data_IF_057393300738
#
_entry.id   IF_057393300738
#
_cell.length_a   1.000
_cell.length_b   1.000
_cell.length_c   1.000
_cell.angle_alpha   90.00
_cell.angle_beta   90.00
_cell.angle_gamma   90.00
#
_symmetry.space_group_name_H-M   'P 1'
#
loop_
_entity.id
_entity.type
_entity.pdbx_description
1 polymer ?
#
# COMPACT_ATOMS: atom_id res chain seq x y z
N UNK A 1 12.94 21.87 0.25
CA UNK A 1 13.17 20.47 -0.96
C UNK A 1 14.38 20.75 -1.64
N UNK A 2 14.96 19.36 -2.23
CA UNK A 2 16.38 19.71 -3.03
C UNK A 2 15.24 19.78 -4.41
N UNK A 3 15.82 20.03 -5.52
CA UNK A 3 15.62 20.20 -7.28
C UNK A 3 14.98 18.56 -7.15
N UNK A 4 14.41 18.26 -8.02
CA UNK A 4 14.33 17.11 -8.25
C UNK A 4 15.13 16.69 -9.51
N UNK A 5 15.67 15.06 -9.23
CA UNK A 5 16.46 14.98 -10.16
C UNK A 5 15.63 14.22 -11.47
N UNK A 6 16.09 14.72 -12.47
CA UNK A 6 14.90 14.39 -13.94
C UNK A 6 16.20 13.38 -14.95
N UNK A 7 15.99 12.62 -15.80
CA UNK A 7 16.93 11.98 -16.58
C UNK A 7 16.08 12.82 -17.95
N UNK A 8 16.88 12.90 -19.01
CA UNK A 8 16.45 13.36 -20.45
C UNK A 8 15.10 12.84 -20.99
N UNK A 9 14.98 11.44 -21.00
CA UNK A 9 13.74 10.67 -21.85
C UNK A 9 12.58 12.09 -20.73
N UNK A 10 12.33 12.20 -19.45
CA UNK A 10 11.42 12.89 -18.85
C UNK A 10 10.87 13.74 -19.06
N UNK A 11 11.55 14.73 -20.54
CA UNK A 11 11.52 15.78 -20.61
C UNK A 11 10.24 15.79 -21.88
N UNK A 12 11.07 14.70 -22.83
CA UNK A 12 10.64 14.08 -24.06
C UNK A 12 9.25 13.55 -24.51
N UNK A 13 8.66 13.04 -23.08
CA UNK A 13 7.77 11.84 -22.99
C UNK A 13 5.91 12.98 -22.79
N UNK A 14 4.85 12.67 -23.50
CA UNK A 14 4.13 13.09 -22.95
C UNK A 14 3.11 11.57 -22.66
N UNK A 15 3.00 11.70 -21.03
CA UNK A 15 2.55 10.45 -20.63
C UNK A 15 0.65 10.34 -20.41
N UNK A 16 0.53 9.40 -20.54
CA UNK A 16 -1.02 8.83 -20.27
C UNK A 16 -0.82 8.25 -18.87
N UNK A 17 0.02 7.77 -18.46
CA UNK A 17 0.30 6.83 -17.17
C UNK A 17 1.40 7.32 -16.71
N UNK A 18 0.96 7.96 -14.90
CA UNK A 18 2.42 8.13 -14.40
C UNK A 18 2.54 6.57 -13.20
N UNK A 19 3.70 6.71 -12.68
CA UNK A 19 3.94 5.54 -12.22
C UNK A 19 4.22 5.82 -10.70
N UNK A 20 3.35 6.05 -9.44
CA UNK A 20 3.73 6.63 -8.60
C UNK A 20 4.43 5.95 -7.14
N UNK A 21 5.90 5.94 -7.45
CA UNK A 21 6.56 5.26 -6.02
C UNK A 21 6.84 5.66 -4.79
N UNK A 22 6.48 5.55 -4.19
CA UNK A 22 7.14 6.02 -2.89
C UNK A 22 7.94 5.25 -1.96
N UNK A 23 8.93 5.63 -1.18
CA UNK A 23 10.09 4.54 -0.83
C UNK A 23 10.50 5.66 0.62
N UNK A 24 10.97 4.53 1.99
CA UNK A 24 11.46 5.28 2.90
C UNK A 24 12.00 4.17 3.30
N UNK A 25 13.94 4.57 3.71
CA UNK A 25 14.44 3.39 3.69
C UNK A 25 14.70 2.05 3.44
N UNK A 26 13.98 1.77 2.71
CA UNK A 26 14.47 0.70 1.34
C UNK A 26 14.57 1.17 0.14
N UNK A 27 14.88 0.55 -0.70
CA UNK A 27 15.54 0.62 -2.32
C UNK A 27 14.18 0.32 -3.17
N UNK A 28 13.79 0.94 -4.35
CA UNK A 28 13.07 0.84 -5.09
C UNK A 28 13.80 0.02 -6.43
N UNK A 29 15.03 0.10 -6.28
CA UNK A 29 15.82 -0.49 -7.33
C UNK A 29 15.55 -1.92 -7.99
N UNK A 30 15.35 -2.78 -7.24
CA UNK A 30 14.16 -4.32 -7.12
C UNK A 30 13.01 -3.59 -8.14
N UNK A 31 12.07 -2.99 -7.88
CA UNK A 31 10.75 -2.50 -8.68
C UNK A 31 10.85 -1.97 -10.08
N UNK A 32 11.90 -0.85 -10.03
CA UNK A 32 12.47 -0.36 -11.29
C UNK A 32 12.98 -0.94 -12.09
N UNK A 33 13.94 -2.40 -11.71
CA UNK A 33 14.77 -3.07 -13.10
C UNK A 33 13.51 -3.96 -13.61
N UNK A 34 12.50 -4.24 -12.54
CA UNK A 34 11.24 -4.98 -13.23
C UNK A 34 10.30 -4.09 -14.20
N UNK A 35 10.39 -3.50 -14.25
CA UNK A 35 9.60 -2.44 -15.14
C UNK A 35 10.51 -1.98 -16.13
N UNK A 36 11.79 -2.06 -16.26
CA UNK A 36 11.88 -1.47 -17.18
C UNK A 36 12.33 -2.43 -18.36
N UNK A 37 12.56 -3.86 -17.74
CA UNK A 37 11.89 -4.90 -19.31
C UNK A 37 11.09 -4.87 -20.23
N UNK A 38 9.96 -4.23 -19.63
CA UNK A 38 9.37 -3.80 -21.15
C UNK A 38 8.89 -2.23 -20.77
N UNK A 39 8.60 -1.15 -21.47
CA UNK A 39 8.86 0.29 -21.27
C UNK A 39 7.50 0.54 -22.64
N UNK A 40 6.28 0.36 -22.23
CA UNK A 40 5.19 1.01 -23.18
C UNK A 40 5.96 2.86 -23.00
N UNK A 41 5.44 2.97 -24.20
CA UNK A 41 5.63 4.59 -24.94
C UNK A 41 4.27 5.20 -23.79
N UNK A 42 4.29 6.15 -23.63
CA UNK A 42 3.47 7.70 -22.67
C UNK A 42 3.28 7.00 -21.80
N UNK A 43 4.40 6.44 -20.90
CA UNK A 43 4.84 6.20 -19.17
C UNK A 43 5.58 7.08 -18.91
N UNK A 44 5.68 7.72 -17.97
CA UNK A 44 6.63 8.35 -16.58
C UNK A 44 6.31 7.79 -15.41
N UNK A 45 7.46 7.66 -14.52
CA UNK A 45 7.61 6.97 -13.13
C UNK A 45 8.33 8.24 -12.62
N UNK A 46 7.39 8.29 -11.31
CA UNK A 46 7.49 9.46 -10.41
C UNK A 46 8.33 8.89 -9.16
N UNK A 47 8.95 9.02 -8.37
CA UNK A 47 9.97 8.23 -7.21
C UNK A 47 9.72 9.44 -6.15
N UNK A 48 9.53 8.95 -5.22
CA UNK A 48 10.03 9.78 -3.94
C UNK A 48 10.28 9.22 -2.79
N UNK A 49 11.22 9.65 -2.61
CA UNK A 49 12.07 9.47 -0.84
C UNK A 49 11.79 10.26 -0.18
N UNK A 50 10.57 9.82 0.87
CA UNK A 50 10.43 10.18 2.09
C UNK A 50 10.91 10.72 3.38
N UNK A 51 12.23 11.48 3.19
CA UNK A 51 12.66 11.91 3.80
C UNK A 51 14.17 10.76 4.85
N UNK A 52 14.27 9.43 3.50
CA UNK A 52 15.04 8.23 4.14
C UNK A 52 16.34 8.74 5.23
N UNK A 53 17.10 9.94 4.42
CA UNK A 53 18.42 10.64 5.02
C UNK A 53 19.89 9.31 4.96
N UNK A 54 18.93 8.16 3.64
CA UNK A 54 20.26 7.22 3.55
C UNK A 54 20.43 7.55 1.90
N UNK A 55 21.34 8.35 2.08
CA UNK A 55 22.20 9.00 0.76
C UNK A 55 23.08 7.60 -0.22
N UNK A 56 23.03 6.79 0.48
CA UNK A 56 23.25 5.11 -0.47
C UNK A 56 22.20 4.82 -1.50
N UNK A 57 20.95 5.28 -0.87
CA UNK A 57 20.03 4.40 -1.58
C UNK A 57 19.34 5.53 -2.36
N UNK A 58 19.63 6.75 -2.20
CA UNK A 58 18.80 7.99 -2.78
C UNK A 58 19.65 8.16 -4.30
N UNK A 59 21.35 7.77 -3.95
CA UNK A 59 22.67 7.96 -4.52
C UNK A 59 22.34 6.37 -5.95
N UNK A 60 21.90 5.60 -5.56
CA UNK A 60 21.51 4.34 -6.19
C UNK A 60 20.50 4.50 -7.01
N UNK A 61 19.20 5.29 -6.47
CA UNK A 61 18.03 5.55 -7.71
C UNK A 61 18.72 6.53 -8.44
N UNK A 62 19.29 7.49 -8.10
CA UNK A 62 19.46 8.76 -8.86
C UNK A 62 20.69 8.19 -10.10
N UNK A 63 21.69 7.11 -9.80
CA UNK A 63 22.28 6.49 -10.73
C UNK A 63 21.47 5.73 -11.56
N UNK A 64 20.32 4.97 -11.05
CA UNK A 64 19.93 4.21 -12.09
C UNK A 64 19.06 4.49 -13.20
N UNK A 65 18.36 6.10 -12.46
CA UNK A 65 17.28 6.86 -13.45
C UNK A 65 18.22 7.43 -14.48
N UNK A 66 19.47 7.85 -14.56
CA UNK A 66 20.65 8.61 -15.33
C UNK A 66 20.93 7.91 -16.13
N UNK A 67 20.39 6.66 -16.22
CA UNK A 67 20.83 5.25 -17.06
C UNK A 67 19.89 4.83 -17.79
N UNK A 68 18.43 5.33 -17.24
CA UNK A 68 17.52 4.64 -17.71
C UNK A 68 16.69 5.30 -18.73
N UNK A 69 16.20 4.42 -19.81
CA UNK A 69 15.34 5.07 -20.92
C UNK A 69 14.01 5.18 -21.14
N UNK A 70 13.62 4.71 -19.47
CA UNK A 70 12.38 5.16 -18.87
C UNK A 70 12.20 6.60 -18.75
N UNK A 71 11.67 7.56 -18.74
CA UNK A 71 11.19 8.92 -18.46
C UNK A 71 10.62 8.99 -16.72
N UNK A 72 12.08 9.34 -15.83
CA UNK A 72 11.92 9.37 -14.60
C UNK A 72 12.30 10.57 -13.89
N UNK A 73 11.68 10.78 -12.91
CA UNK A 73 11.41 11.67 -11.58
C UNK A 73 12.33 11.47 -10.25
N UNK A 74 12.80 12.06 -9.86
CA UNK A 74 13.11 11.80 -7.94
C UNK A 74 13.24 12.91 -7.17
N UNK A 75 12.11 12.80 -6.56
CA UNK A 75 11.81 13.73 -5.14
C UNK A 75 11.99 13.03 -3.74
N UNK A 76 13.49 14.17 -3.44
CA UNK A 76 13.80 13.57 -1.89
C UNK A 76 13.61 14.58 -1.03
N UNK A 77 12.73 14.43 -0.04
CA UNK A 77 12.16 15.26 1.01
C UNK A 77 13.29 14.82 2.43
N UNK A 78 13.47 16.12 2.67
CA UNK A 78 14.71 16.18 4.05
C UNK A 78 13.77 16.11 5.29
N UNK A 79 12.97 15.76 5.54
CA UNK A 79 11.93 14.66 6.65
C UNK A 79 10.92 14.01 6.13
N UNK A 80 10.68 12.81 6.54
CA UNK A 80 9.26 11.64 6.32
C UNK A 80 7.92 12.88 6.82
N UNK A 81 7.33 12.49 5.60
CA UNK A 81 6.21 13.10 6.00
C UNK A 81 4.51 12.34 6.05
N UNK A 82 5.56 10.99 5.57
CA UNK A 82 4.24 10.08 6.33
C UNK A 82 3.80 9.72 4.88
N UNK A 83 3.23 8.26 4.96
CA UNK A 83 2.39 7.61 3.43
C UNK A 83 1.23 8.63 2.74
N UNK A 84 0.06 9.71 3.54
CA UNK A 84 -0.45 10.12 2.61
C UNK A 84 0.33 11.37 2.18
N UNK A 85 1.09 12.08 2.54
CA UNK A 85 1.30 13.40 1.96
C UNK A 85 1.99 12.59 1.11
N UNK A 86 2.93 11.95 1.30
CA UNK A 86 4.18 11.28 0.20
C UNK A 86 3.37 11.66 -0.84
N UNK A 87 2.29 10.21 -1.24
CA UNK A 87 1.22 10.17 -2.40
C UNK A 87 0.85 11.59 -2.84
N UNK A 88 0.29 12.09 -1.79
CA UNK A 88 -0.31 13.76 -2.84
C UNK A 88 0.69 14.23 -3.47
N UNK A 89 2.15 14.02 -2.55
CA UNK A 89 3.15 14.79 -3.44
C UNK A 89 3.13 14.32 -4.84
N UNK A 90 3.38 13.10 -4.94
CA UNK A 90 3.69 12.52 -6.18
C UNK A 90 2.41 12.62 -7.14
N UNK A 91 1.54 12.88 -6.68
CA UNK A 91 0.56 13.16 -7.40
C UNK A 91 0.82 14.98 -8.25
N UNK A 92 1.07 15.40 -7.15
CA UNK A 92 1.39 17.25 -8.02
C UNK A 92 2.09 16.91 -8.89
N UNK A 93 3.52 16.25 -8.93
CA UNK A 93 4.20 15.36 -9.69
C UNK A 93 3.88 15.10 -10.97
N UNK A 94 2.58 14.61 -10.73
CA UNK A 94 2.70 13.83 -11.90
C UNK A 94 1.54 14.28 -13.44
N UNK A 95 2.03 14.00 -14.45
CA UNK A 95 1.54 14.72 -15.73
C UNK A 95 0.64 13.91 -16.39
N UNK A 96 0.36 12.25 -15.90
CA UNK A 96 -0.73 11.43 -16.95
C UNK A 96 -1.64 11.89 -16.72
N UNK A 97 -2.63 11.14 -17.31
CA UNK A 97 -4.30 11.50 -17.16
C UNK A 97 -4.25 9.89 -16.30
N UNK A 98 -4.00 8.87 -15.55
CA UNK A 98 -3.91 8.02 -15.10
C UNK A 98 -3.01 7.85 -14.13
N UNK A 99 -3.17 7.90 -12.41
CA UNK A 99 -1.60 7.55 -11.80
C UNK A 99 -1.91 5.97 -11.04
N UNK A 100 -0.52 5.27 -11.05
CA UNK A 100 -0.55 4.00 -10.92
C UNK A 100 0.45 3.93 -9.67
N UNK A 101 -0.61 4.10 -8.64
CA UNK A 101 0.55 3.83 -7.51
C UNK A 101 1.03 2.38 -7.20
N UNK A 102 2.11 2.37 -6.63
CA UNK A 102 2.91 1.51 -6.65
C UNK A 102 3.80 1.33 -5.62
N UNK A 103 3.85 0.45 -4.12
CA UNK A 103 4.87 0.76 -3.36
C UNK A 103 5.86 0.02 -3.63
N UNK A 104 7.39 0.52 -3.01
CA UNK A 104 8.74 -0.22 -3.56
C UNK A 104 9.15 -1.35 -3.65
N UNK A 105 8.13 -2.11 -3.00
CA UNK A 105 8.53 -3.55 -2.75
C UNK A 105 7.58 -4.77 -3.17
N UNK A 106 6.64 -3.81 -4.34
CA UNK A 106 5.74 -4.63 -5.42
C UNK A 106 6.81 -5.03 -6.43
N UNK A 107 6.52 -6.19 -6.57
CA UNK A 107 7.49 -6.69 -8.34
C UNK A 107 6.30 -7.46 -8.69
N UNK A 108 5.86 -6.83 -9.75
CA UNK A 108 5.18 -7.37 -11.26
C UNK A 108 5.13 -8.44 -11.69
N UNK A 109 4.37 -9.45 -10.90
CA UNK A 109 3.87 -10.70 -11.44
C UNK A 109 4.01 -11.50 -12.78
N UNK A 110 3.88 -10.61 -13.74
CA UNK A 110 3.92 -10.87 -15.76
C UNK A 110 4.34 -9.62 -16.05
N UNK A 111 5.30 -9.99 -17.20
CA UNK A 111 5.92 -9.42 -18.13
C UNK A 111 4.87 -8.35 -18.87
N UNK A 112 3.45 -8.54 -18.89
CA UNK A 112 2.91 -7.74 -19.24
C UNK A 112 1.98 -6.81 -18.45
N UNK A 113 2.48 -6.57 -17.46
CA UNK A 113 2.21 -5.78 -15.73
C UNK A 113 1.70 -4.00 -16.60
N UNK A 114 2.59 -3.97 -17.06
CA UNK A 114 2.37 -2.38 -17.59
C UNK A 114 1.46 -2.27 -18.84
N UNK A 115 1.34 -3.03 -19.45
CA UNK A 115 0.75 -3.13 -20.69
C UNK A 115 -1.01 -2.99 -20.54
N UNK A 116 -1.16 -3.78 -19.55
CA UNK A 116 -1.90 -4.30 -19.13
C UNK A 116 -3.01 -2.76 -17.94
N UNK A 117 -1.94 -2.33 -17.52
CA UNK A 117 -2.62 -1.40 -16.66
C UNK A 117 -2.34 -0.35 -17.82
N UNK A 118 -2.23 0.03 -19.04
CA UNK A 118 -1.88 1.01 -19.87
C UNK A 118 -3.43 0.92 -20.37
N UNK A 119 -4.05 -0.51 -20.87
CA UNK A 119 -4.90 -0.96 -21.08
C UNK A 119 -6.13 -0.69 -20.54
N UNK A 120 -6.47 -0.29 -19.63
CA UNK A 120 -7.24 -0.07 -18.30
C UNK A 120 -7.37 1.93 -17.99
N UNK A 121 -6.22 2.69 -18.92
CA UNK A 121 -6.31 4.11 -18.44
C UNK A 121 -6.84 4.39 -19.95
N UNK A 122 -8.04 3.47 -19.83
CA UNK A 122 -8.88 4.28 -21.45
C UNK A 122 -10.01 5.30 -21.29
N UNK A 123 -10.03 6.01 -20.12
CA UNK A 123 -11.27 7.27 -20.19
C UNK A 123 -12.04 6.42 -19.21
N UNK A 124 -12.86 5.55 -19.45
CA UNK A 124 -13.87 4.73 -18.71
C UNK A 124 -14.20 4.42 -17.31
N UNK A 125 -12.60 4.04 -16.52
CA UNK A 125 -12.09 3.28 -15.48
C UNK A 125 -11.71 4.55 -14.41
N UNK A 126 -12.52 4.87 -13.32
CA UNK A 126 -12.33 5.62 -12.42
C UNK A 126 -11.26 5.61 -11.81
N UNK A 127 -11.63 4.02 -10.84
CA UNK A 127 -10.28 3.50 -9.80
C UNK A 127 -9.87 2.28 -10.06
N UNK A 128 -8.66 1.62 -10.40
CA UNK A 128 -8.70 -0.70 -10.33
C UNK A 128 -7.62 -0.72 -9.50
N UNK A 129 -8.07 -2.01 -8.87
CA UNK A 129 -6.95 -2.33 -7.59
C UNK A 129 -6.47 -3.55 -8.48
N UNK A 130 -5.11 -3.94 -9.00
CA UNK A 130 -4.51 -5.34 -9.51
C UNK A 130 -3.87 -6.65 -8.61
N UNK A 131 -4.75 -5.77 -7.45
CA UNK A 131 -4.66 -7.46 -6.60
C UNK A 131 -2.92 -7.33 -6.16
N UNK A 132 -2.85 -8.44 -5.02
CA UNK A 132 -1.49 -8.72 -4.37
C UNK A 132 -1.14 -10.29 -4.45
N UNK A 133 0.24 -10.67 -4.66
CA UNK A 133 0.54 -12.19 -4.99
C UNK A 133 1.63 -12.55 -3.43
N UNK A 134 1.38 -13.56 -3.65
CA UNK A 134 3.25 -14.38 -2.72
C UNK A 134 3.67 -14.72 -3.34
N UNK A 135 4.20 -14.64 -5.13
CA UNK A 135 4.55 -15.79 -5.96
C UNK A 135 6.04 -15.58 -6.35
N UNK A 136 6.42 -14.34 -5.46
CA UNK A 136 8.19 -14.12 -5.38
C UNK A 136 8.33 -14.18 -4.40
N UNK A 137 7.82 -13.93 -3.49
CA UNK A 137 7.76 -13.90 -1.91
C UNK A 137 8.89 -15.11 -1.24
N UNK A 138 10.24 -14.54 -0.38
CA UNK A 138 10.90 -15.53 -0.03
C UNK A 138 10.16 -16.50 1.22
N UNK A 139 10.88 -17.54 0.86
CA UNK A 139 9.95 -19.14 1.42
C UNK A 139 11.05 -18.82 2.85
N UNK A 140 11.05 -17.86 3.78
CA UNK A 140 11.53 -17.94 5.27
C UNK A 140 10.61 -17.80 6.42
N UNK A 141 11.30 -18.70 7.66
CA UNK A 141 10.75 -19.08 8.70
C UNK A 141 10.12 -17.70 9.38
N UNK A 142 10.63 -16.59 9.35
CA UNK A 142 10.77 -15.32 9.51
C UNK A 142 9.21 -14.65 9.35
N UNK A 143 8.88 -14.62 8.19
CA UNK A 143 7.81 -14.46 7.27
C UNK A 143 6.64 -15.35 7.02
N UNK A 144 6.60 -16.50 7.30
CA UNK A 144 5.34 -17.84 7.57
C UNK A 144 4.22 -16.94 8.27
N UNK A 145 4.03 -16.37 9.50
CA UNK A 145 3.19 -15.77 9.79
C UNK A 145 2.18 -14.80 9.00
N UNK A 146 2.87 -13.83 8.13
CA UNK A 146 2.25 -12.69 7.50
C UNK A 146 2.11 -13.43 5.89
N UNK A 147 2.69 -14.80 5.56
CA UNK A 147 2.19 -15.37 4.83
C UNK A 147 0.93 -15.69 4.85
N UNK A 148 0.67 -16.40 5.70
CA UNK A 148 -0.65 -17.44 6.25
C UNK A 148 -1.62 -16.07 6.66
N UNK A 149 -1.21 -15.09 7.14
CA UNK A 149 -2.01 -14.23 6.74
C UNK A 149 -3.10 -13.54 5.55
N UNK A 150 -1.61 -13.25 4.50
CA UNK A 150 -1.82 -12.32 3.51
C UNK A 150 -2.53 -13.01 2.46
N UNK A 151 -2.36 -14.82 2.33
CA UNK A 151 -2.80 -15.36 1.52
C UNK A 151 -4.72 -15.47 1.47
N UNK A 152 -5.01 -15.20 3.39
CA UNK A 152 -6.38 -15.61 3.24
C UNK A 152 -7.19 -13.99 3.16
N UNK A 153 -6.35 -12.63 3.17
CA UNK A 153 -7.21 -12.05 3.31
C UNK A 153 -7.00 -10.69 2.18
N UNK A 154 -5.34 -10.30 1.57
CA UNK A 154 -5.18 -9.58 1.13
C UNK A 154 -4.86 -10.52 -0.74
N UNK A 155 -4.44 -11.47 -0.26
CA UNK A 155 -4.10 -12.00 -1.89
C UNK A 155 -5.58 -12.35 -2.57
N UNK A 156 -6.90 -11.96 -2.80
CA UNK A 156 -7.97 -12.75 -3.45
C UNK A 156 -7.96 -12.32 -4.69
N UNK A 157 -8.55 -13.10 -5.44
CA UNK A 157 -8.59 -13.04 -6.52
C UNK A 157 -9.63 -11.76 -7.33
N UNK A 158 -9.44 -11.20 -8.00
CA UNK A 158 -10.40 -9.75 -8.76
C UNK A 158 -12.05 -10.30 -8.05
N UNK A 159 -12.79 -11.26 -8.86
CA UNK A 159 -13.72 -11.56 -8.19
C UNK A 159 -14.10 -11.78 -6.88
N UNK A 160 -13.64 -12.29 -6.04
CA UNK A 160 -13.70 -12.08 -4.62
C UNK A 160 -13.59 -10.84 -3.69
N UNK A 161 -12.67 -10.01 -4.63
CA UNK A 161 -12.40 -8.56 -4.09
C UNK A 161 -14.01 -7.87 -4.61
N UNK A 162 -14.09 -8.17 -5.49
CA UNK A 162 -15.48 -7.61 -6.43
C UNK A 162 -16.83 -7.47 -5.33
N UNK A 163 -17.02 -8.54 -4.51
CA UNK A 163 -17.73 -8.64 -3.43
C UNK A 163 -18.16 -7.13 -2.97
N UNK A 164 -16.74 -6.76 -1.95
CA UNK A 164 -16.80 -5.60 -1.46
C UNK A 164 -15.89 -4.79 -1.93
N UNK A 165 -16.17 -4.06 -3.36
CA UNK A 165 -14.76 -3.71 -3.52
C UNK A 165 -14.07 -2.30 -2.96
N UNK A 166 -14.92 -1.65 -2.13
CA UNK A 166 -14.16 -0.53 -1.25
C UNK A 166 -13.23 -0.70 -0.27
N UNK A 167 -13.66 -2.15 0.63
CA UNK A 167 -12.53 -2.97 0.83
C UNK A 167 -11.12 -3.25 0.86
N UNK A 168 -10.80 -3.26 -0.78
CA UNK A 168 -9.84 -3.95 -0.97
C UNK A 168 -9.05 -2.82 -1.96
N UNK A 169 -8.97 -1.55 -1.56
CA UNK A 169 -8.32 -0.21 -2.35
C UNK A 169 -7.05 -0.51 -1.43
N UNK A 170 -5.86 -0.85 -1.90
CA UNK A 170 -4.43 -0.57 -1.78
C UNK A 170 -3.61 0.03 -2.48
N UNK A 171 -3.68 1.15 -2.00
CA UNK A 171 -2.38 2.15 -3.21
C UNK A 171 -0.84 1.35 -3.68
N UNK A 172 -0.79 0.45 -3.23
CA UNK A 172 0.84 -0.54 -3.84
C UNK A 172 0.50 -1.19 -5.09
N UNK A 173 -0.91 -1.18 -5.35
CA UNK A 173 -0.82 -1.70 -6.96
C UNK A 173 -2.21 -1.21 -7.31
N UNK A 174 -2.65 0.27 -7.46
CA UNK A 174 -4.19 0.83 -7.78
C UNK A 174 -3.86 1.85 -8.45
N UNK A 175 -4.41 1.51 -9.75
CA UNK A 175 -4.96 2.59 -10.96
C UNK A 175 -6.18 3.55 -10.45
N UNK A 176 -5.22 5.10 -10.64
CA UNK A 176 -6.65 5.99 -10.28
C UNK A 176 -6.53 6.98 -11.83
N UNK A 177 -8.20 7.80 -11.77
CA UNK A 177 -7.72 8.65 -12.67
C UNK A 177 -7.69 10.00 -12.45
N UNK A 178 -6.75 11.24 -13.06
CA UNK A 178 -5.98 12.21 -12.42
C UNK A 178 -7.41 12.99 -12.01
N UNK A 179 -8.71 12.87 -12.16
CA UNK A 179 -9.49 13.91 -11.99
C UNK A 179 -10.77 13.52 -10.76
N UNK A 180 -10.35 12.21 -10.71
CA UNK A 180 -10.90 11.20 -9.02
C UNK A 180 -10.27 11.61 -8.35
N UNK A 181 -8.79 11.37 -8.03
CA UNK A 181 -7.92 11.73 -7.27
C UNK A 181 -8.06 13.35 -7.07
N UNK A 182 -7.38 14.53 -7.96
CA UNK A 182 -7.57 15.94 -7.63
C UNK A 182 -9.21 15.78 -6.72
N UNK A 183 -10.39 15.04 -7.10
CA UNK A 183 -11.69 15.36 -5.98
C UNK A 183 -11.39 14.80 -4.72
N UNK A 184 -10.31 13.36 -4.78
CA UNK A 184 -10.21 12.64 -3.20
C UNK A 184 -8.85 12.64 -3.12
N UNK A 185 -7.99 12.96 -2.85
CA UNK A 185 -6.94 13.50 -2.51
C UNK A 185 -6.97 12.30 -0.96
N UNK A 186 -5.81 11.76 -0.28
CA UNK A 186 -5.51 11.14 0.84
C UNK A 186 -5.38 12.26 1.94
N UNK A 187 -6.41 11.92 2.93
CA UNK A 187 -6.39 12.43 4.17
C UNK A 187 -5.18 12.74 5.11
N UNK A 188 -4.32 14.01 5.34
CA UNK A 188 -3.38 14.07 6.04
C UNK A 188 -3.38 13.53 7.38
N UNK A 189 -4.64 13.51 8.08
CA UNK A 189 -4.44 13.90 9.42
C UNK A 189 -4.34 11.83 9.02
N UNK A 190 -4.31 11.04 8.20
CA UNK A 190 -3.79 9.49 8.74
C UNK A 190 -1.99 9.87 9.00
N UNK A 191 -1.85 9.60 9.99
CA UNK A 191 -0.55 9.30 10.59
C UNK A 191 -0.21 7.98 10.83
N UNK A 192 1.61 7.56 10.41
CA UNK A 192 1.65 6.09 11.08
C UNK A 192 1.61 5.07 9.82
N UNK A 193 1.21 3.89 10.72
CA UNK A 193 0.92 2.80 9.42
C UNK A 193 -0.82 2.52 9.67
N UNK A 194 -1.57 2.44 8.09
CA UNK A 194 -2.83 1.79 7.81
C UNK A 194 -4.37 2.64 7.88
N UNK A 195 -4.89 2.44 6.82
CA UNK A 195 -6.58 2.89 7.21
C UNK A 195 -6.75 4.01 5.79
N UNK A 196 -5.46 4.67 5.86
CA UNK A 196 -5.05 6.17 4.96
C UNK A 196 -5.56 5.61 3.78
N UNK A 197 -5.34 3.96 3.14
CA UNK A 197 -5.95 3.82 1.50
C UNK A 197 -7.03 3.49 1.81
N UNK A 198 -7.92 2.50 3.14
CA UNK A 198 -9.19 1.72 3.17
C UNK A 198 -10.35 3.40 3.38
N UNK A 199 -10.16 4.26 4.23
CA UNK A 199 -10.60 5.42 4.00
C UNK A 199 -11.19 5.70 2.93
N UNK A 200 -9.67 6.16 1.85
CA UNK A 200 -9.55 6.99 0.69
C UNK A 200 -10.64 5.91 0.05
N UNK A 201 -10.61 4.91 -0.04
CA UNK A 201 -11.30 3.46 -1.03
C UNK A 201 -12.63 3.93 -0.44
N UNK A 202 -13.53 3.98 0.86
CA UNK A 202 -14.37 4.20 0.93
C UNK A 202 -15.13 5.34 0.36
N UNK A 203 -14.32 6.75 0.39
CA UNK A 203 -14.80 7.75 0.03
C UNK A 203 -15.23 7.49 -1.67
N UNK A 204 -14.04 7.02 -2.44
CA UNK A 204 -14.11 6.67 -3.91
C UNK A 204 -15.14 5.64 -4.44
N UNK A 205 -14.93 4.49 -3.38
CA UNK A 205 -16.45 3.52 -3.78
C UNK A 205 -17.59 3.97 -3.96
N UNK A 206 -18.16 4.79 -2.71
CA UNK A 206 -19.34 5.87 -3.00
C UNK A 206 -19.61 6.81 -3.87
N UNK A 207 -18.91 7.11 -4.97
CA UNK A 207 -18.61 7.91 -5.52
C UNK A 207 -18.72 7.48 -6.89
N UNK A 208 -17.87 6.83 -7.14
CA UNK A 208 -17.27 6.81 -8.69
C UNK A 208 -17.00 5.35 -8.85
N UNK A 209 -17.13 4.19 -7.78
CA UNK A 209 -16.64 2.71 -8.06
C UNK A 209 -15.28 2.51 -8.19
N UNK A 210 -14.93 1.18 -7.65
CA UNK A 210 -13.74 0.77 -7.51
C UNK A 210 -14.07 -0.77 -8.48
N UNK A 211 -13.12 -0.68 -9.39
CA UNK A 211 -12.70 -2.02 -10.45
C UNK A 211 -11.81 -3.06 -9.58
N UNK A 212 -11.92 -4.09 -10.30
CA UNK A 212 -11.11 -5.06 -9.49
C UNK A 212 -10.52 -6.07 -10.94
N UNK A 213 -9.15 -6.32 -10.86
CA UNK A 213 -8.47 -7.23 -12.13
C UNK A 213 -7.72 -7.82 -11.64
N UNK A 214 -6.93 -8.89 -11.96
CA UNK A 214 -6.21 -9.45 -11.83
C UNK A 214 -4.53 -9.54 -12.40
N UNK A 215 -4.23 -8.13 -12.24
CA UNK A 215 -3.08 -7.71 -12.34
C UNK A 215 -2.17 -7.74 -11.26
N UNK A 216 -1.91 -8.84 -10.74
CA UNK A 216 -0.81 -8.95 -9.62
C UNK A 216 0.38 -8.62 -9.24
N UNK A 217 0.88 -7.64 -8.70
CA UNK A 217 2.21 -7.96 -8.13
C UNK A 217 2.58 -8.60 -6.65
N UNK A 218 3.85 -9.15 -6.51
CA UNK A 218 4.05 -9.52 -5.00
C UNK A 218 4.85 -8.83 -4.71
N UNK A 219 4.02 -9.09 -3.28
CA UNK A 219 4.41 -8.00 -1.92
C UNK A 219 5.84 -8.90 -1.00
N UNK A 220 6.75 -8.09 -1.48
CA UNK A 220 8.16 -8.35 -1.04
C UNK A 220 8.45 -8.16 0.36
N UNK A 221 7.86 -7.21 0.48
CA UNK A 221 7.83 -6.13 1.98
C UNK A 221 7.32 -7.26 3.26
N UNK A 222 7.41 -8.03 3.31
CA UNK A 222 6.84 -9.12 4.80
C UNK A 222 7.57 -8.60 5.70
N UNK A 223 6.56 -8.46 6.88
CA UNK A 223 6.80 -8.28 8.21
C UNK A 223 7.11 -9.66 8.64
N UNK A 224 8.19 -9.62 10.26
CA UNK A 224 8.33 -10.42 11.16
C UNK A 224 7.06 -9.86 12.11
N UNK A 225 6.70 -11.21 12.83
CA UNK A 225 5.49 -11.23 14.17
C UNK A 225 5.85 -9.81 14.93
N UNK A 226 7.09 -9.34 15.12
CA UNK A 226 7.09 -8.28 15.80
C UNK A 226 6.70 -7.14 15.19
N UNK A 227 7.16 -7.19 13.88
CA UNK A 227 6.86 -5.83 13.08
C UNK A 227 5.62 -5.28 12.83
N UNK A 228 4.43 -7.01 12.87
CA UNK A 228 3.05 -6.85 12.81
C UNK A 228 2.61 -5.98 13.63
N UNK A 229 3.21 -6.93 14.55
CA UNK A 229 2.52 -6.35 16.39
C UNK A 229 2.57 -4.48 16.09
N UNK A 230 3.90 -4.71 16.07
CA UNK A 230 3.78 -3.18 16.14
C UNK A 230 3.28 -2.24 15.05
N UNK A 231 3.13 -2.44 13.69
CA UNK A 231 2.30 -1.76 12.85
C UNK A 231 0.84 -1.72 13.61
N UNK A 232 0.32 -3.14 14.18
CA UNK A 232 -1.28 -2.93 14.55
C UNK A 232 -1.45 -1.65 15.75
N UNK A 233 -0.13 -1.62 16.33
CA UNK A 233 -0.33 -0.98 18.00
C UNK A 233 -0.55 0.70 16.94
N UNK A 234 0.71 1.51 15.96
CA UNK A 234 0.63 2.44 15.12
C UNK A 234 -1.15 2.36 14.76
N UNK A 235 -1.75 1.41 14.08
CA UNK A 235 -2.86 1.66 13.40
C UNK A 235 -4.02 2.05 14.17
N UNK A 236 -3.91 2.05 15.92
CA UNK A 236 -5.34 2.05 16.95
C UNK A 236 -5.51 3.46 16.49
N UNK A 237 -4.92 4.19 16.38
CA UNK A 237 -5.92 6.07 15.80
C UNK A 237 -6.41 6.49 14.82
N UNK A 238 -5.26 5.27 13.67
CA UNK A 238 -6.14 5.72 12.12
C UNK A 238 -7.45 4.42 12.44
N UNK A 239 -7.55 3.56 13.14
CA UNK A 239 -8.72 2.83 12.84
C UNK A 239 -10.13 3.33 13.95
N UNK A 240 -9.49 4.52 15.14
CA UNK A 240 -10.57 5.49 15.89
C UNK A 240 -11.36 5.92 14.77
N UNK A 241 -10.34 6.84 14.06
CA UNK A 241 -10.24 8.19 12.75
C UNK A 241 -11.54 7.55 11.72
N UNK A 242 -11.39 6.38 11.46
CA UNK A 242 -11.99 5.82 10.27
C UNK A 242 -13.21 5.41 10.90
N UNK A 243 -13.85 4.95 11.99
CA UNK A 243 -14.66 4.89 12.54
C UNK A 243 -15.26 5.81 12.90
N UNK A 244 -15.03 6.89 13.46
CA UNK A 244 -15.69 8.30 13.52
C UNK A 244 -15.95 8.91 11.74
N UNK A 245 -15.18 8.44 11.12
CA UNK A 245 -15.67 9.49 9.62
C UNK A 245 -16.65 8.77 8.93
N UNK A 246 -16.96 6.94 9.06
CA UNK A 246 -17.42 6.46 8.62
C UNK A 246 -18.13 5.19 9.23
N UNK A 247 -18.96 5.81 9.99
CA UNK A 247 -19.81 4.54 11.16
C UNK A 247 -20.27 3.67 10.62
N UNK A 248 -21.34 3.86 9.37
CA UNK A 248 -22.14 3.16 8.98
C UNK A 248 -21.21 1.37 8.21
N UNK A 249 -20.11 1.98 7.89
CA UNK A 249 -19.46 1.27 6.84
C UNK A 249 -18.55 0.23 8.15
N UNK A 250 -18.12 0.96 8.34
CA UNK A 250 -16.74 0.58 9.09
C UNK A 250 -17.54 -0.19 10.51
N UNK A 251 -18.33 -0.39 10.73
CA UNK A 251 -19.48 -1.31 11.33
C UNK A 251 -19.81 -2.66 10.98
N UNK A 252 -19.93 -2.78 9.29
CA UNK A 252 -20.02 -3.73 9.39
C UNK A 252 -18.76 -4.83 8.63
N UNK A 253 -17.70 -4.47 9.20
CA UNK A 253 -16.42 -4.74 9.22
C UNK A 253 -16.10 -6.27 10.11
N UNK A 254 -15.94 -7.31 10.10
CA UNK A 254 -15.14 -8.09 10.86
C UNK A 254 -14.55 -7.74 11.97
N UNK A 255 -13.19 -6.89 11.68
CA UNK A 255 -12.85 -6.17 12.86
C UNK A 255 -13.18 -5.25 13.84
N UNK A 256 -14.30 -4.62 13.52
CA UNK A 256 -15.21 -3.65 14.51
C UNK A 256 -15.57 -4.64 15.06
N UNK A 257 -16.83 -5.47 14.37
CA UNK A 257 -17.38 -6.91 15.21
C UNK A 257 -16.57 -7.08 16.25
N UNK A 258 -15.45 -7.56 16.03
CA UNK A 258 -15.12 -8.45 16.91
C UNK A 258 -14.53 -7.63 18.19
N UNK A 259 -13.50 -6.19 17.47
CA UNK A 259 -13.43 -5.41 18.89
C UNK A 259 -14.47 -4.65 19.88
N UNK A 260 -16.00 -4.70 19.40
CA UNK A 260 -17.00 -4.22 19.83
C UNK A 260 -17.41 -5.60 20.85
N UNK A 261 -17.57 -6.97 20.54
CA UNK A 261 -17.62 -7.95 21.53
C UNK A 261 -16.62 -8.08 22.69
N UNK A 262 -15.14 -8.14 21.72
CA UNK A 262 -13.85 -8.02 23.01
C UNK A 262 -14.35 -6.49 24.10
N UNK A 263 -14.37 -5.31 23.71
CA UNK A 263 -15.06 -4.54 24.41
C UNK A 263 -15.45 -4.81 25.67
N UNK A 264 -16.42 -5.80 26.09
CA UNK A 264 -17.15 -6.26 26.94
C UNK A 264 -16.05 -7.44 27.91
N UNK A 265 -15.24 -7.45 27.86
CA UNK A 265 -14.55 -8.72 28.44
C UNK A 265 -13.91 -7.30 29.35
N UNK A 266 -14.00 -7.85 30.78
CA UNK A 266 -13.10 -7.02 31.88
C UNK A 266 -11.77 -7.09 31.83
N UNK A 267 -10.95 -6.35 32.05
CA UNK A 267 -9.68 -6.32 32.10
C UNK A 267 -8.65 -6.90 30.91
N UNK A 268 -9.73 -6.81 29.66
CA UNK A 268 -9.02 -7.06 28.48
C UNK A 268 -7.65 -6.42 28.37
N UNK A 269 -7.53 -5.38 28.91
CA UNK A 269 -5.44 -4.64 28.72
C UNK A 269 -4.91 -5.37 29.35
N UNK A 270 -5.24 -6.42 30.64
CA UNK A 270 -4.28 -6.84 31.28
C UNK A 270 -4.02 -8.21 30.31
N UNK A 271 -4.84 -8.92 29.66
CA UNK A 271 -4.45 -10.02 28.84
C UNK A 271 -3.91 -9.48 27.51
N UNK A 272 -3.72 -8.18 27.13
CA UNK A 272 -3.22 -8.01 25.74
C UNK A 272 -1.70 -8.72 25.61
N UNK A 273 -1.14 -8.49 27.18
CA UNK A 273 0.68 -8.71 26.52
C UNK A 273 0.45 -10.51 26.58
N UNK A 274 -0.30 -10.96 26.88
CA UNK A 274 -0.23 -12.49 26.81
C UNK A 274 -0.88 -12.89 25.56
N UNK A 275 -1.71 -12.12 24.96
CA UNK A 275 -2.11 -12.70 23.42
C UNK A 275 -0.77 -11.85 22.40
N UNK A 276 0.02 -11.33 23.02
CA UNK A 276 1.34 -10.68 21.84
C UNK A 276 1.86 -11.74 21.75
N UNK A 277 2.17 -12.20 22.83
CA UNK A 277 2.96 -13.09 23.82
C UNK A 277 3.19 -14.37 22.83
N UNK A 278 1.68 -14.74 22.60
CA UNK A 278 1.47 -16.24 22.10
C UNK A 278 1.44 -15.84 20.99
N UNK A 279 0.93 -14.56 19.79
CA UNK A 279 1.73 -14.54 18.44
C UNK A 279 3.04 -14.67 18.42
N UNK A 280 4.01 -14.02 19.06
CA UNK A 280 4.78 -13.87 18.60
C UNK A 280 6.30 -15.39 19.02
N UNK A 281 5.61 -16.08 19.67
CA UNK A 281 6.74 -17.12 20.41
C UNK A 281 6.96 -17.95 19.22
N UNK A 282 7.94 -18.57 19.25
CA UNK A 282 8.66 -19.28 17.84
C UNK A 282 7.99 -20.92 18.04
N UNK A 283 7.71 -21.33 19.68
CA UNK A 283 6.76 -22.77 19.72
C UNK A 283 6.16 -23.02 19.51
N UNK A 284 4.95 -21.43 19.43
CA UNK A 284 3.28 -22.29 19.20
C UNK A 284 3.63 -22.43 17.23
N UNK A 285 2.32 -22.89 16.81
CA UNK A 285 2.49 -23.11 15.49
C UNK A 285 1.55 -21.83 14.92
N UNK A 286 2.09 -21.80 13.65
CA UNK A 286 1.80 -20.60 12.97
C UNK A 286 0.31 -20.19 13.15
N UNK A 287 -0.46 -21.15 12.23
CA UNK A 287 -1.48 -20.61 12.38
C UNK A 287 -2.37 -20.22 13.67
N UNK A 288 -1.90 -20.60 15.10
CA UNK A 288 -2.32 -20.13 16.10
C UNK A 288 -1.61 -18.77 16.64
N UNK A 289 -0.28 -18.89 16.06
CA UNK A 289 0.29 -17.49 16.00
C UNK A 289 0.03 -16.41 15.31
N UNK A 290 -0.66 -16.80 13.91
CA UNK A 290 -1.68 -15.86 13.23
C UNK A 290 -3.00 -15.23 14.18
N UNK A 291 -3.77 -16.48 14.33
CA UNK A 291 -4.89 -16.23 15.26
C UNK A 291 -4.61 -15.18 16.56
N UNK A 292 -3.92 -15.60 17.20
CA UNK A 292 -3.11 -14.67 18.67
C UNK A 292 -3.07 -12.88 18.14
N UNK A 293 -2.21 -12.95 17.15
CA UNK A 293 -1.95 -11.72 16.41
C UNK A 293 -3.15 -11.01 15.67
N UNK A 294 -4.40 -11.60 15.46
CA UNK A 294 -5.38 -11.00 14.83
C UNK A 294 -6.35 -10.61 15.89
N UNK A 295 -6.29 -11.27 17.15
CA UNK A 295 -6.55 -11.40 18.34
C UNK A 295 -6.04 -10.14 19.14
N UNK A 296 -4.87 -9.91 19.17
CA UNK A 296 -4.11 -8.77 19.27
C UNK A 296 -4.49 -7.75 18.57
N UNK A 297 -4.55 -7.34 17.34
CA UNK A 297 -5.33 -6.13 16.61
C UNK A 297 -6.62 -6.08 17.16
N UNK A 298 -7.18 -7.21 17.23
CA UNK A 298 -9.03 -6.81 17.25
C UNK A 298 -9.06 -6.03 19.15
N UNK A 299 -7.86 -6.57 20.22
CA UNK A 299 -7.94 -6.20 21.25
C UNK A 299 -7.44 -4.89 21.26
N UNK A 300 -6.40 -4.28 20.89
CA UNK A 300 -5.97 -2.72 20.68
C UNK A 300 -6.93 -2.20 20.04
N UNK A 301 -8.09 -2.16 18.98
CA UNK A 301 -9.22 -1.56 18.43
C UNK A 301 -10.58 -2.06 19.34
N UNK A 302 -10.82 -2.83 20.22
CA UNK A 302 -11.81 -2.84 21.64
C UNK A 302 -11.42 -1.18 22.35
N UNK A 303 -10.34 -0.77 22.43
CA UNK A 303 -10.68 0.40 22.98
C UNK A 303 -10.77 1.70 22.56
N UNK A 304 -11.10 1.50 21.22
CA UNK A 304 -11.27 3.08 20.55
C UNK A 304 -13.01 2.92 19.62
N UNK A 305 -13.79 1.51 20.20
CA UNK A 305 -14.67 1.50 19.99
C UNK A 305 -16.38 1.31 20.45
#
# INVERSE_FOLDING_TARGET
MSQPFRNAAFTTVTPRLSVLIPFYKESPLALLRALQSRTPEALEIILIDDGSGMAAITAGVSAFIGQSPLACELITLSQNEGRARGRNRLTEAARGDYFLFLDSDMLPDDPAFLDRWLSQADGRNAVVFGGFSLRQAPNTKAFAIHKAMAGQSDCLSAAARAEHPEKYVFTSNLLVRRDVFAAETFDPAFTGWGWEDTEWGMRVAARYGVGHIDNTATHMGLDTPETLARKYEQSVGNFKRVTEKHPHVVSQYPSYKVAKILKKIPLLSAFRPLIKWAGLTPFLPVRLRAFSLRLYRAALYAQVV
#
